data_IF_308222325497
#
_entry.id   IF_308222325497
#
_cell.length_a   1.000
_cell.length_b   1.000
_cell.length_c   1.000
_cell.angle_alpha   90.00
_cell.angle_beta   90.00
_cell.angle_gamma   90.00
#
_symmetry.space_group_name_H-M   'P 1'
#
loop_
_entity.id
_entity.type
_entity.pdbx_description
1 polymer ?
#
# COMPACT_ATOMS: atom_id res chain seq x y z
N UNK A 1 36.05 35.24 4.35
CA UNK A 1 36.90 34.59 5.03
C UNK A 1 36.67 33.36 4.33
N UNK A 2 37.17 32.61 3.48
CA UNK A 2 36.99 31.18 3.22
C UNK A 2 37.35 30.41 4.05
N UNK A 3 36.59 29.84 5.16
CA UNK A 3 36.98 28.36 5.96
C UNK A 3 37.72 27.36 4.69
N UNK A 4 38.26 26.72 5.37
CA UNK A 4 39.07 25.35 4.91
C UNK A 4 38.56 24.41 5.16
N UNK A 5 37.95 23.70 3.87
CA UNK A 5 37.31 23.32 3.33
C UNK A 5 38.04 21.75 3.86
N UNK A 6 37.85 20.83 5.14
CA UNK A 6 38.37 19.71 5.06
C UNK A 6 38.03 18.80 4.58
N UNK A 7 38.79 17.70 3.49
CA UNK A 7 37.92 16.51 3.03
C UNK A 7 37.74 15.33 3.85
N UNK A 8 36.89 15.66 4.94
CA UNK A 8 36.30 14.75 5.81
C UNK A 8 34.92 14.20 5.27
N UNK A 9 35.20 13.09 5.02
CA UNK A 9 33.60 12.48 4.67
C UNK A 9 32.69 12.77 5.66
N UNK A 10 31.53 12.98 5.03
CA UNK A 10 30.05 13.18 5.66
C UNK A 10 29.88 12.50 7.18
N UNK A 11 29.56 12.97 7.87
CA UNK A 11 29.20 12.68 9.21
C UNK A 11 27.89 11.33 9.54
N UNK A 12 27.68 11.25 10.54
CA UNK A 12 26.46 10.32 9.98
C UNK A 12 25.32 11.59 10.81
N UNK A 13 26.12 12.43 11.57
CA UNK A 13 25.16 14.12 11.73
C UNK A 13 24.90 14.81 10.94
N UNK A 14 25.82 15.17 10.04
CA UNK A 14 25.51 15.98 9.24
C UNK A 14 24.58 15.43 7.98
N UNK A 15 24.48 14.15 7.71
CA UNK A 15 23.28 13.16 6.88
C UNK A 15 21.96 13.39 7.54
N UNK A 16 22.06 12.76 9.03
CA UNK A 16 20.77 12.80 9.33
C UNK A 16 20.24 14.93 9.45
N UNK A 17 21.21 15.87 9.80
CA UNK A 17 20.63 17.09 9.41
C UNK A 17 20.24 17.81 8.44
N UNK A 18 20.80 16.85 7.14
CA UNK A 18 20.43 17.26 5.79
C UNK A 18 18.99 16.62 6.07
N UNK A 19 18.93 15.19 5.61
CA UNK A 19 17.60 14.64 5.58
C UNK A 19 16.93 15.49 6.36
N UNK A 20 16.78 16.03 7.84
CA UNK A 20 15.61 16.53 8.59
C UNK A 20 15.35 18.24 7.89
N UNK A 21 15.86 18.65 7.47
CA UNK A 21 15.57 19.94 6.74
C UNK A 21 14.89 19.76 5.34
N UNK A 22 15.18 18.48 4.68
CA UNK A 22 15.17 17.77 3.23
C UNK A 22 13.39 17.62 3.66
N UNK A 23 13.29 16.87 4.64
CA UNK A 23 11.80 16.46 4.52
C UNK A 23 10.76 17.28 5.36
N UNK A 24 11.08 18.47 5.78
CA UNK A 24 10.54 19.70 6.52
C UNK A 24 10.71 20.66 5.39
N UNK A 25 11.44 20.82 4.43
CA UNK A 25 11.07 21.55 3.30
C UNK A 25 9.47 20.83 2.16
N UNK A 26 10.20 19.76 2.19
CA UNK A 26 9.00 18.57 1.47
C UNK A 26 7.23 18.85 2.31
N UNK A 27 7.93 18.46 3.61
CA UNK A 27 6.30 18.70 4.41
C UNK A 27 5.57 20.21 4.05
N UNK A 28 6.24 21.36 3.87
CA UNK A 28 6.11 22.81 3.59
C UNK A 28 5.46 22.71 1.93
N UNK A 29 6.13 21.99 1.33
CA UNK A 29 5.56 21.95 -0.08
C UNK A 29 4.47 21.24 -0.14
N UNK A 30 4.05 20.08 0.35
CA UNK A 30 2.54 19.33 0.19
C UNK A 30 1.57 20.11 1.01
N UNK A 31 2.12 21.17 1.57
CA UNK A 31 1.23 21.75 2.55
C UNK A 31 0.82 22.88 1.36
N UNK A 32 1.61 23.43 0.61
CA UNK A 32 1.53 24.55 -0.49
C UNK A 32 2.19 26.06 0.56
N UNK A 33 2.96 25.36 1.54
CA UNK A 33 3.56 26.91 2.28
C UNK A 33 5.32 26.99 1.36
N UNK A 34 5.09 28.18 1.13
CA UNK A 34 6.51 28.69 0.24
C UNK A 34 7.53 28.47 1.39
N UNK A 35 9.15 27.80 0.51
CA UNK A 35 9.89 28.11 1.54
C UNK A 35 11.35 28.44 0.53
N UNK A 36 12.24 29.02 0.97
CA UNK A 36 13.65 29.62 -0.11
C UNK A 36 14.77 28.90 0.29
N UNK A 37 15.15 27.95 -0.53
CA UNK A 37 16.11 26.88 -0.73
C UNK A 37 17.73 27.51 -0.42
N UNK A 38 17.90 28.58 -0.88
CA UNK A 38 18.94 29.55 -0.06
C UNK A 38 18.71 30.01 1.61
N UNK A 39 17.86 30.20 1.43
CA UNK A 39 17.96 30.14 3.42
C UNK A 39 17.71 29.04 4.25
N UNK A 40 17.24 28.15 3.85
CA UNK A 40 17.65 26.78 4.46
C UNK A 40 19.07 26.19 4.48
N UNK A 41 19.40 26.39 2.99
CA UNK A 41 21.04 26.08 2.66
C UNK A 41 21.60 27.26 3.88
N UNK A 42 21.44 28.08 4.12
CA UNK A 42 22.42 29.22 5.15
C UNK A 42 21.86 28.57 5.83
N UNK A 43 21.00 28.38 6.58
CA UNK A 43 21.30 27.85 8.33
C UNK A 43 21.34 26.66 8.30
N UNK A 44 21.36 25.56 7.68
CA UNK A 44 21.96 24.55 7.51
C UNK A 44 23.50 24.95 7.65
N UNK A 45 24.34 25.48 6.80
CA UNK A 45 25.62 26.00 7.13
C UNK A 45 26.31 27.05 8.44
N UNK A 46 24.95 27.82 8.89
CA UNK A 46 25.02 28.23 10.24
C UNK A 46 24.85 27.40 11.80
N UNK A 47 24.45 26.27 11.36
CA UNK A 47 24.44 25.21 12.23
C UNK A 47 25.26 23.78 12.06
N UNK A 48 24.80 22.75 11.97
CA UNK A 48 25.04 21.58 11.49
C UNK A 48 26.03 21.15 10.63
N UNK A 49 26.13 22.02 9.76
CA UNK A 49 26.81 21.69 7.93
C UNK A 49 27.89 23.04 8.15
N UNK A 50 28.45 23.41 9.09
CA UNK A 50 29.69 25.17 9.31
C UNK A 50 30.25 24.63 8.69
N UNK A 51 30.92 23.61 8.23
CA UNK A 51 32.20 22.70 7.63
C UNK A 51 32.15 22.24 6.43
N UNK A 52 30.55 22.63 5.63
CA UNK A 52 30.27 22.42 4.33
C UNK A 52 30.20 23.71 3.45
N UNK A 53 30.19 23.64 2.37
CA UNK A 53 29.85 24.68 1.09
C UNK A 53 28.54 24.27 1.05
N UNK A 54 28.05 26.02 0.40
CA UNK A 54 26.42 25.71 0.05
C UNK A 54 26.08 24.56 -1.44
N UNK A 55 26.97 24.63 -2.26
CA UNK A 55 27.57 23.80 -3.11
C UNK A 55 27.26 22.47 -2.52
N UNK A 56 27.80 22.28 -1.93
CA UNK A 56 28.16 20.46 -1.05
C UNK A 56 26.53 20.30 -0.63
N UNK A 57 26.02 21.18 0.17
CA UNK A 57 24.41 21.00 0.70
C UNK A 57 23.45 21.04 -0.39
N UNK A 58 23.50 21.77 -1.36
CA UNK A 58 22.71 21.66 -2.55
C UNK A 58 22.54 20.16 -3.24
N UNK A 59 23.92 19.99 -3.26
CA UNK A 59 24.26 18.45 -3.76
C UNK A 59 23.84 16.98 -3.03
N UNK A 60 23.79 17.68 -1.86
CA UNK A 60 23.40 16.48 -0.54
C UNK A 60 21.72 16.40 -0.79
N UNK A 61 20.94 17.74 -0.91
CA UNK A 61 19.84 17.62 -1.36
C UNK A 61 18.96 16.96 -2.62
N UNK A 62 20.29 17.13 -3.53
CA UNK A 62 19.75 16.65 -4.66
C UNK A 62 19.87 14.47 -4.89
N UNK A 63 20.94 14.24 -4.30
CA UNK A 63 21.12 12.88 -3.47
C UNK A 63 20.17 12.55 -2.44
N UNK A 64 19.22 12.81 -1.91
CA UNK A 64 18.41 12.74 -1.62
C UNK A 64 17.19 12.57 -2.07
N UNK A 65 16.75 13.90 -2.97
CA UNK A 65 15.67 13.46 -3.78
C UNK A 65 15.87 12.32 -4.81
N UNK A 66 17.14 11.73 -5.63
CA UNK A 66 17.59 10.52 -6.32
C UNK A 66 16.95 9.48 -5.35
N UNK A 67 17.33 9.24 -3.66
CA UNK A 67 17.23 8.19 -2.87
C UNK A 67 15.54 8.04 -2.96
N UNK A 68 14.66 9.31 -2.37
CA UNK A 68 13.52 9.17 -2.36
C UNK A 68 12.69 8.23 -4.17
N UNK A 69 13.53 9.12 -4.87
CA UNK A 69 12.70 8.93 -6.01
C UNK A 69 12.82 6.97 -6.17
N UNK A 70 14.31 6.56 -6.36
CA UNK A 70 14.37 5.41 -6.10
C UNK A 70 13.52 4.28 -4.98
N UNK A 71 13.33 5.03 -4.19
CA UNK A 71 11.88 4.44 -2.74
C UNK A 71 10.79 4.46 -3.13
N UNK A 72 10.40 5.41 -4.51
CA UNK A 72 9.18 5.61 -4.99
C UNK A 72 8.72 6.20 -4.64
N UNK A 73 9.25 7.18 -3.32
CA UNK A 73 8.74 8.42 -2.45
C UNK A 73 8.77 9.94 -3.36
N UNK A 74 7.73 10.96 -2.93
CA UNK A 74 7.97 12.55 -3.60
C UNK A 74 8.95 12.94 -3.06
N UNK A 75 9.83 13.32 -4.30
CA UNK A 75 10.83 14.32 -3.91
C UNK A 75 10.23 15.83 -3.72
N UNK A 76 11.04 16.95 -2.92
CA UNK A 76 10.73 18.45 -3.53
C UNK A 76 11.01 18.20 -5.03
N UNK A 77 10.38 19.22 -5.79
CA UNK A 77 10.46 19.56 -7.11
C UNK A 77 11.92 20.31 -7.36
N UNK A 78 12.00 21.08 -6.51
CA UNK A 78 13.30 21.77 -7.26
C UNK A 78 14.56 21.56 -6.91
N UNK A 79 14.59 20.10 -6.03
CA UNK A 79 15.63 19.54 -6.23
C UNK A 79 16.06 18.25 -7.35
N UNK A 80 16.58 18.44 -7.95
CA UNK A 80 16.69 17.68 -9.13
C UNK A 80 17.53 16.06 -8.40
N UNK A 81 16.99 14.79 -8.71
CA UNK A 81 17.87 13.47 -8.65
C UNK A 81 18.96 14.19 -9.26
N UNK A 82 20.14 13.71 -8.22
CA UNK A 82 21.42 13.34 -8.33
C UNK A 82 21.68 12.38 -9.71
N UNK A 83 22.44 12.32 -10.50
CA UNK A 83 22.29 11.26 -11.54
C UNK A 83 23.29 10.48 -11.20
N UNK A 84 24.05 10.52 -10.40
CA UNK A 84 24.98 9.36 -9.70
C UNK A 84 24.95 9.79 -8.18
N UNK A 85 24.93 8.74 -7.42
CA UNK A 85 25.24 8.46 -6.12
C UNK A 85 25.86 7.44 -5.53
N UNK A 86 27.33 7.09 -4.70
CA UNK A 86 27.75 6.36 -4.14
C UNK A 86 27.18 5.22 -3.58
N UNK A 87 27.24 4.39 -3.86
CA UNK A 87 26.52 3.26 -3.09
C UNK A 87 26.77 3.15 -1.51
N UNK A 88 27.31 3.39 -1.24
CA UNK A 88 27.36 3.72 0.27
C UNK A 88 27.03 4.93 1.20
N UNK A 89 26.90 5.94 0.33
CA UNK A 89 26.37 7.48 0.33
C UNK A 89 24.35 6.81 0.03
N UNK A 90 24.05 6.51 -0.66
CA UNK A 90 22.52 5.97 -0.78
C UNK A 90 22.44 5.13 0.47
N UNK A 91 23.33 4.23 0.60
CA UNK A 91 22.69 3.49 2.11
C UNK A 91 22.55 4.11 3.04
N UNK A 92 23.60 5.00 3.90
CA UNK A 92 23.59 5.78 4.56
C UNK A 92 22.35 6.75 4.77
N UNK A 93 21.92 7.40 3.89
CA UNK A 93 20.88 8.05 3.49
C UNK A 93 19.36 7.26 3.56
N UNK A 94 19.21 5.87 2.80
CA UNK A 94 18.25 4.96 3.10
C UNK A 94 18.47 5.20 4.81
N UNK A 95 19.15 4.17 5.56
CA UNK A 95 19.35 4.28 6.90
C UNK A 95 18.33 5.60 7.86
N UNK A 96 18.73 6.80 7.70
CA UNK A 96 18.65 7.50 8.15
C UNK A 96 16.82 8.18 7.97
N UNK A 97 16.23 7.54 6.42
CA UNK A 97 15.07 7.71 6.08
C UNK A 97 13.99 6.83 6.83
N UNK A 98 14.71 5.75 6.81
CA UNK A 98 14.32 4.46 7.76
C UNK A 98 13.73 4.99 9.55
N UNK A 99 14.31 5.57 9.66
CA UNK A 99 13.94 6.12 11.04
C UNK A 99 13.01 7.46 11.55
N UNK A 100 12.89 7.86 10.22
CA UNK A 100 12.07 9.68 9.95
C UNK A 100 10.57 8.97 9.59
N UNK A 101 9.72 10.29 10.01
CA UNK A 101 8.38 10.22 9.35
C UNK A 101 8.60 10.82 8.11
N UNK A 102 8.41 9.93 7.17
CA UNK A 102 8.88 10.49 5.20
C UNK A 102 7.28 11.01 5.03
N UNK A 103 6.96 12.09 4.15
CA UNK A 103 5.60 12.52 4.09
C UNK A 103 5.64 11.56 2.91
N UNK A 104 3.90 10.59 2.52
CA UNK A 104 3.65 9.42 2.31
C UNK A 104 4.42 8.15 1.81
N UNK A 105 5.40 8.22 3.00
CA UNK A 105 6.01 6.89 3.10
C UNK A 105 4.84 5.42 3.46
N UNK A 106 3.81 6.09 4.46
CA UNK A 106 2.09 5.12 4.34
C UNK A 106 1.91 4.84 3.07
N UNK A 107 1.97 5.26 1.82
CA UNK A 107 1.30 5.16 0.67
C UNK A 107 2.20 3.85 0.19
N UNK A 108 3.42 4.11 0.41
CA UNK A 108 4.23 2.75 -0.64
C UNK A 108 4.92 1.73 0.72
N UNK A 109 4.58 1.74 1.83
CA UNK A 109 4.76 0.66 3.00
C UNK A 109 4.21 -0.59 2.29
N UNK A 110 5.14 -1.56 3.13
CA UNK A 110 4.40 -2.91 2.62
C UNK A 110 3.82 -3.03 3.99
N UNK A 111 3.03 -4.51 3.97
CA UNK A 111 2.01 -4.22 4.99
C UNK A 111 1.20 -5.75 5.05
N UNK A 112 0.56 -6.03 5.93
CA UNK A 112 0.52 -7.64 6.34
C UNK A 112 -1.14 -7.65 5.79
N UNK A 113 -1.67 -6.26 6.22
CA UNK A 113 -3.29 -6.17 5.36
C UNK A 113 -3.83 -5.94 4.38
N UNK A 114 -4.32 -7.19 3.93
CA UNK A 114 -4.97 -7.36 2.47
C UNK A 114 -5.56 -5.78 2.01
N UNK A 115 -6.04 -5.17 2.69
CA UNK A 115 -7.16 -4.65 2.25
C UNK A 115 -6.19 -3.30 2.47
N UNK A 116 -5.84 -2.59 2.80
CA UNK A 116 -4.42 -1.42 3.28
C UNK A 116 -3.30 -2.18 1.69
N UNK A 117 -3.33 -3.43 1.57
CA UNK A 117 -2.60 -3.38 0.06
C UNK A 117 -2.86 -3.31 -0.95
N UNK A 118 -4.23 -3.78 -0.98
CA UNK A 118 -4.68 -3.55 -2.09
C UNK A 118 -5.06 -1.82 -2.26
N UNK A 119 -5.57 -1.36 -1.60
CA UNK A 119 -5.60 0.19 -1.54
C UNK A 119 -4.53 0.93 -2.37
N UNK A 120 -3.52 0.67 -1.39
CA UNK A 120 -2.40 1.17 -1.67
C UNK A 120 -1.31 0.87 -3.28
N UNK A 121 -1.91 -0.38 -3.45
CA UNK A 121 -1.48 -0.74 -4.86
C UNK A 121 -2.31 -0.12 -6.46
N UNK A 122 -3.40 -0.21 -5.59
CA UNK A 122 -4.72 0.46 -6.65
C UNK A 122 -4.16 2.17 -6.89
N UNK A 123 -3.27 2.79 -5.70
CA UNK A 123 -3.24 4.17 -5.77
C UNK A 123 -1.82 4.39 -6.92
N UNK A 124 -0.70 3.56 -6.39
CA UNK A 124 0.52 3.05 -7.25
C UNK A 124 0.32 3.38 -8.57
N UNK A 125 -0.90 2.08 -8.81
CA UNK A 125 -1.01 1.44 -10.27
C UNK A 125 -1.64 2.78 -10.94
N UNK A 126 -2.42 3.84 -10.17
CA UNK A 126 -3.10 4.68 -11.19
C UNK A 126 -2.18 5.90 -11.48
N UNK A 127 -0.77 6.27 -10.37
CA UNK A 127 0.00 6.95 -10.48
C UNK A 127 0.98 7.04 -11.93
N UNK A 128 1.07 5.61 -12.17
CA UNK A 128 2.12 4.65 -12.81
C UNK A 128 3.77 4.45 -12.09
N UNK A 129 4.08 3.23 -11.76
CA UNK A 129 5.34 3.39 -11.75
C UNK A 129 6.22 3.52 -12.49
N UNK A 130 6.98 4.24 -12.18
CA UNK A 130 8.61 4.37 -13.75
C UNK A 130 9.39 3.60 -13.59
N UNK A 131 9.35 2.87 -11.74
CA UNK A 131 10.65 2.14 -11.88
C UNK A 131 10.48 0.85 -11.61
N UNK A 132 10.69 -0.52 -12.10
CA UNK A 132 10.53 -1.68 -11.81
C UNK A 132 10.90 -1.88 -10.55
N UNK A 133 9.70 -2.29 -9.26
CA UNK A 133 10.18 -2.42 -7.95
C UNK A 133 11.28 -4.00 -7.77
N UNK A 134 12.33 -3.93 -6.63
CA UNK A 134 13.44 -4.80 -6.55
C UNK A 134 12.76 -5.66 -5.89
N UNK A 135 11.27 -6.30 -4.90
CA UNK A 135 11.21 -7.12 -4.13
C UNK A 135 11.66 -7.04 -2.65
N UNK A 136 10.94 -7.80 -2.00
CA UNK A 136 11.97 -8.12 -0.66
C UNK A 136 12.14 -9.91 -0.77
N UNK A 137 13.29 -10.31 -0.96
CA UNK A 137 13.48 -11.65 -1.05
C UNK A 137 13.15 -12.42 -0.32
N UNK A 138 12.86 -11.57 1.33
CA UNK A 138 12.98 -12.61 2.63
C UNK A 138 11.72 -11.67 3.26
N UNK A 139 10.71 -11.82 2.92
CA UNK A 139 9.64 -10.78 3.14
C UNK A 139 9.34 -11.17 4.88
N UNK A 140 9.20 -10.74 5.74
CA UNK A 140 8.68 -10.88 7.15
C UNK A 140 7.59 -11.30 7.33
N UNK A 141 7.52 -12.87 8.02
CA UNK A 141 6.09 -12.87 9.08
C UNK A 141 5.46 -12.46 9.94
N UNK A 142 4.26 -12.45 9.77
CA UNK A 142 3.36 -12.14 11.09
C UNK A 142 2.61 -13.02 11.22
N UNK A 143 2.20 -13.08 12.53
CA UNK A 143 1.09 -14.45 13.42
C UNK A 143 0.18 -13.38 13.53
N UNK A 144 -1.01 -13.76 12.85
CA UNK A 144 -2.26 -13.31 13.37
C UNK A 144 -3.39 -14.07 13.85
N UNK A 145 -4.09 -13.85 15.12
CA UNK A 145 -4.97 -14.58 15.49
C UNK A 145 -6.75 -14.18 14.31
N UNK A 146 -7.04 -15.10 14.14
CA UNK A 146 -8.54 -14.81 13.36
C UNK A 146 -9.69 -15.53 14.31
N UNK A 147 -10.71 -14.61 14.04
CA UNK A 147 -12.14 -15.66 14.70
C UNK A 147 -12.70 -15.92 13.20
N UNK A 148 -12.80 -17.91 13.95
CA UNK A 148 -13.98 -18.15 12.30
C UNK A 148 -15.07 -18.56 12.94
N UNK A 149 -16.39 -18.99 12.16
CA UNK A 149 -17.53 -19.47 12.51
C UNK A 149 -17.70 -20.82 11.66
N UNK A 150 -18.33 -21.75 13.19
CA UNK A 150 -18.28 -22.85 12.44
C UNK A 150 -19.68 -23.32 11.70
N UNK A 151 -19.78 -23.91 10.75
CA UNK A 151 -20.65 -23.54 9.49
C UNK A 151 -21.33 -25.03 8.98
N UNK A 152 -22.05 -25.74 9.30
CA UNK A 152 -23.01 -26.33 8.90
C UNK A 152 -22.76 -27.05 7.34
N UNK A 153 -21.73 -28.30 7.30
CA UNK A 153 -21.52 -28.79 6.06
C UNK A 153 -23.12 -29.06 5.32
N UNK A 154 -24.06 -29.57 5.88
CA UNK A 154 -25.38 -29.56 5.24
C UNK A 154 -25.78 -28.36 4.88
N UNK A 155 -25.91 -27.14 4.50
CA UNK A 155 -26.33 -25.88 3.93
C UNK A 155 -25.60 -25.94 2.94
N UNK A 156 -23.99 -26.10 3.28
CA UNK A 156 -23.11 -26.00 2.01
C UNK A 156 -23.44 -26.85 1.07
N UNK A 157 -23.30 -28.21 1.11
CA UNK A 157 -24.11 -29.10 0.41
C UNK A 157 -25.20 -28.88 0.06
N UNK A 158 -26.14 -28.46 0.92
CA UNK A 158 -27.34 -28.06 -0.41
C UNK A 158 -27.94 -26.53 -1.09
N UNK A 159 -26.95 -25.96 -0.88
CA UNK A 159 -26.95 -24.82 -1.39
C UNK A 159 -26.12 -24.94 -2.49
N UNK A 160 -25.61 -25.84 -2.53
CA UNK A 160 -24.32 -25.86 -4.35
C UNK A 160 -25.23 -27.19 -5.11
N UNK A 161 -26.17 -27.58 -4.49
CA UNK A 161 -26.56 -28.55 -5.45
C UNK A 161 -27.98 -28.22 -5.71
N UNK A 162 -28.39 -27.41 -4.99
CA UNK A 162 -29.75 -26.57 -5.76
C UNK A 162 -28.92 -25.61 -7.05
N UNK A 163 -28.17 -25.15 -7.06
CA UNK A 163 -26.95 -24.65 -7.86
C UNK A 163 -26.56 -25.24 -9.42
N UNK A 164 -26.96 -26.32 -8.81
CA UNK A 164 -26.18 -27.46 -10.40
C UNK A 164 -24.80 -27.20 -11.29
N UNK A 165 -24.03 -26.26 -10.24
CA UNK A 165 -22.72 -26.69 -11.43
C UNK A 165 -23.14 -24.93 -12.05
N UNK A 166 -24.07 -23.74 -11.96
CA UNK A 166 -24.32 -23.05 -12.52
C UNK A 166 -24.19 -22.03 -10.88
N UNK A 167 -23.40 -20.70 -11.18
CA UNK A 167 -23.56 -20.06 -10.42
C UNK A 167 -24.86 -18.88 -10.11
N UNK A 168 -25.21 -18.79 -8.92
CA UNK A 168 -26.57 -18.16 -8.88
C UNK A 168 -26.32 -16.43 -9.31
N UNK A 169 -25.38 -15.70 -8.97
CA UNK A 169 -25.40 -14.71 -9.42
C UNK A 169 -24.84 -14.21 -10.83
N UNK A 170 -24.24 -14.39 -11.65
CA UNK A 170 -24.05 -14.13 -12.48
C UNK A 170 -24.54 -15.32 -13.94
N UNK A 171 -25.28 -16.54 -13.17
CA UNK A 171 -25.73 -17.77 -14.77
C UNK A 171 -24.37 -18.29 -14.98
N UNK A 172 -23.49 -18.04 -15.00
CA UNK A 172 -21.89 -19.20 -15.48
C UNK A 172 -21.80 -20.33 -14.97
N UNK A 173 -21.46 -21.44 -15.76
CA UNK A 173 -21.14 -21.98 -14.96
C UNK A 173 -19.77 -22.05 -14.01
N UNK A 174 -19.75 -23.08 -13.13
CA UNK A 174 -18.81 -22.76 -12.30
C UNK A 174 -17.19 -23.38 -13.19
N UNK A 175 -16.18 -22.69 -12.63
CA UNK A 175 -14.50 -22.47 -13.48
C UNK A 175 -13.91 -23.80 -13.32
N UNK A 176 -14.37 -24.69 -12.67
CA UNK A 176 -13.42 -25.95 -12.23
C UNK A 176 -14.39 -27.06 -11.47
N UNK A 177 -13.50 -27.92 -11.33
CA UNK A 177 -14.17 -28.84 -10.43
C UNK A 177 -13.13 -29.30 -9.24
N UNK A 178 -13.35 -29.75 -8.15
CA UNK A 178 -13.23 -30.09 -6.99
C UNK A 178 -13.73 -31.49 -6.59
N UNK A 179 -13.10 -32.62 -6.14
CA UNK A 179 -13.51 -33.80 -5.73
C UNK A 179 -15.02 -34.55 -6.65
N UNK A 180 -14.42 -34.03 -8.13
CA UNK A 180 -15.37 -34.15 -9.10
C UNK A 180 -16.70 -33.60 -9.24
N UNK A 181 -16.87 -32.71 -8.71
CA UNK A 181 -17.93 -31.98 -8.33
C UNK A 181 -17.75 -29.93 -9.06
N UNK A 182 -18.99 -29.48 -9.45
CA UNK A 182 -18.13 -28.07 -9.83
C UNK A 182 -18.05 -27.05 -8.61
N UNK A 183 -17.28 -26.68 -8.51
CA UNK A 183 -16.48 -25.39 -7.71
C UNK A 183 -17.75 -24.13 -7.57
N UNK A 184 -18.44 -23.92 -6.07
CA UNK A 184 -18.96 -22.93 -6.35
C UNK A 184 -18.40 -22.59 -5.08
N UNK A 185 -18.87 -21.34 -4.50
CA UNK A 185 -18.16 -21.05 -2.97
C UNK A 185 -19.90 -20.49 -2.62
N UNK A 186 -20.12 -21.51 -1.30
CA UNK A 186 -21.72 -20.60 -0.62
C UNK A 186 -21.16 -19.53 -0.25
N UNK A 187 -21.71 -18.67 0.33
CA UNK A 187 -21.86 -17.29 0.60
C UNK A 187 -23.23 -16.76 0.81
N UNK A 188 -22.39 -16.37 2.73
CA UNK A 188 -23.38 -15.73 3.71
C UNK A 188 -24.07 -14.56 3.02
N UNK A 189 -25.32 -14.56 2.36
CA UNK A 189 -25.67 -13.19 2.11
C UNK A 189 -25.69 -11.64 2.88
N UNK A 190 -26.49 -11.93 4.07
CA UNK A 190 -26.18 -11.18 5.37
C UNK A 190 -24.45 -12.15 6.09
N UNK A 191 -23.71 -11.42 5.92
CA UNK A 191 -22.54 -12.28 6.74
C UNK A 191 -22.77 -11.98 8.25
N UNK A 192 -21.98 -13.42 8.41
CA UNK A 192 -22.07 -13.86 9.34
C UNK A 192 -21.55 -12.95 10.36
N UNK A 193 -20.11 -12.38 10.34
CA UNK A 193 -19.58 -11.16 11.24
C UNK A 193 -21.25 -10.11 11.08
N UNK A 194 -21.81 -9.67 10.43
CA UNK A 194 -22.97 -9.07 11.02
C UNK A 194 -24.20 -9.89 11.60
N UNK A 195 -24.07 -10.56 12.29
CA UNK A 195 -25.36 -11.19 12.64
C UNK A 195 -26.37 -12.35 11.78
N UNK A 196 -25.47 -12.81 10.72
CA UNK A 196 -27.00 -13.89 9.56
C UNK A 196 -26.46 -14.96 10.15
N UNK A 197 -27.75 -15.39 9.31
CA UNK A 197 -27.81 -16.96 9.75
C UNK A 197 -27.45 -18.39 9.18
N UNK A 198 -27.11 -19.22 9.58
CA UNK A 198 -26.52 -20.38 8.51
C UNK A 198 -27.63 -21.28 8.15
N UNK A 199 -27.68 -20.27 7.12
CA UNK A 199 -29.14 -21.42 6.33
C UNK A 199 -29.77 -21.11 5.11
N UNK A 200 -29.90 -22.05 4.95
CA UNK A 200 -30.92 -22.14 2.92
C UNK A 200 -31.06 -20.61 2.52
N UNK A 201 -31.56 -19.71 3.81
CA UNK A 201 -32.61 -18.81 3.23
C UNK A 201 -31.67 -17.47 3.37
N UNK A 202 -30.59 -17.58 3.61
CA UNK A 202 -29.15 -17.25 3.87
C UNK A 202 -27.83 -16.51 2.93
N UNK A 203 -27.85 -18.15 2.55
CA UNK A 203 -27.02 -18.48 1.68
C UNK A 203 -27.15 -18.92 -0.16
N UNK A 204 -26.13 -18.96 -0.79
CA UNK A 204 -26.27 -18.32 -2.52
C UNK A 204 -24.74 -19.52 -2.42
N UNK A 205 -25.04 -19.92 -3.68
CA UNK A 205 -23.49 -20.61 -4.23
C UNK A 205 -23.24 -19.50 -5.27
N UNK A 206 -22.05 -19.25 -5.80
CA UNK A 206 -21.18 -18.59 -6.14
C UNK A 206 -20.11 -18.96 -6.79
N UNK A 207 -19.75 -18.36 -7.94
CA UNK A 207 -18.26 -18.38 -8.63
C UNK A 207 -17.36 -17.64 -7.95
N UNK A 208 -16.00 -17.94 -7.72
CA UNK A 208 -15.10 -16.87 -7.15
C UNK A 208 -15.25 -15.76 -7.86
N UNK A 209 -15.39 -15.11 -8.67
CA UNK A 209 -15.66 -13.69 -9.28
C UNK A 209 -16.51 -13.09 -8.53
N UNK A 210 -18.03 -13.65 -8.69
CA UNK A 210 -19.61 -12.97 -7.84
C UNK A 210 -18.90 -13.25 -6.32
N UNK A 211 -18.42 -14.24 -5.73
CA UNK A 211 -17.83 -13.93 -4.62
C UNK A 211 -17.34 -12.83 -3.68
N UNK A 212 -16.01 -12.58 -4.68
CA UNK A 212 -15.14 -11.89 -4.42
C UNK A 212 -16.08 -9.78 -4.70
N UNK A 213 -17.04 -9.88 -5.74
CA UNK A 213 -17.87 -8.96 -6.19
C UNK A 213 -18.48 -8.69 -4.68
N UNK A 214 -18.79 -10.01 -3.77
CA UNK A 214 -19.82 -9.13 -3.00
C UNK A 214 -19.14 -8.85 -1.84
N UNK A 215 -17.84 -9.01 -1.74
CA UNK A 215 -17.17 -8.50 -0.72
C UNK A 215 -16.08 -6.95 -1.01
N UNK A 216 -16.12 -6.91 -2.10
CA UNK A 216 -14.72 -5.78 -2.07
C UNK A 216 -15.05 -5.14 -4.07
N UNK A 217 -16.25 -5.04 -4.62
CA UNK A 217 -17.09 -4.46 -5.73
C UNK A 217 -17.29 -3.51 -5.04
N UNK A 218 -16.89 -2.11 -5.58
CA UNK A 218 -17.78 -0.91 -6.06
C UNK A 218 -19.44 -1.06 -5.85
N UNK A 219 -20.02 -1.67 -6.56
CA UNK A 219 -21.35 -2.43 -6.56
C UNK A 219 -21.57 -3.39 -5.54
N UNK A 220 -21.28 -4.14 -4.89
CA UNK A 220 -21.56 -5.05 -3.99
C UNK A 220 -23.21 -4.79 -3.48
N UNK A 221 -23.22 -3.79 -3.24
CA UNK A 221 -24.61 -3.65 -2.80
C UNK A 221 -26.19 -3.38 -3.81
N UNK A 222 -25.61 -3.31 -4.72
CA UNK A 222 -26.67 -3.13 -6.04
C UNK A 222 -26.78 -4.96 -6.32
N UNK A 223 -25.63 -5.43 -6.25
CA UNK A 223 -25.05 -6.32 -6.44
C UNK A 223 -25.61 -7.65 -5.75
N UNK A 224 -25.89 -7.42 -4.30
CA UNK A 224 -26.51 -8.37 -3.12
C UNK A 224 -27.94 -8.07 -3.45
N UNK A 225 -28.33 -6.98 -3.94
CA UNK A 225 -29.66 -6.67 -4.13
C UNK A 225 -30.26 -7.61 -4.86
N UNK A 226 -29.64 -7.70 -5.83
CA UNK A 226 -30.30 -8.65 -6.99
C UNK A 226 -29.61 -10.18 -6.94
N UNK A 227 -29.09 -10.51 -5.66
CA UNK A 227 -29.63 -11.61 -5.65
C UNK A 227 -30.97 -12.29 -5.08
N UNK A 228 -31.05 -11.13 -3.98
CA UNK A 228 -32.28 -11.37 -3.14
C UNK A 228 -33.99 -11.31 -4.58
N UNK A 229 -33.60 -10.67 -5.87
CA UNK A 229 -34.35 -10.25 -6.46
C UNK A 229 -34.50 -11.90 -6.92
N UNK A 230 -33.49 -12.72 -7.65
CA UNK A 230 -32.75 -13.56 -8.55
C UNK A 230 -33.47 -15.11 -7.56
N UNK A 231 -32.98 -15.06 -6.55
CA UNK A 231 -32.86 -16.44 -5.83
C UNK A 231 -34.17 -16.41 -4.90
N UNK A 232 -34.98 -16.50 -5.23
CA UNK A 232 -36.43 -16.52 -4.33
C UNK A 232 -36.21 -17.39 -3.18
N UNK A 233 -35.21 -18.46 -2.64
CA UNK A 233 -35.57 -19.06 -1.50
C UNK A 233 -34.43 -17.55 -0.84
N UNK A 234 -34.12 -16.87 -0.96
CA UNK A 234 -33.75 -15.82 0.28
C UNK A 234 -34.83 -14.65 1.14
N UNK A 235 -34.22 -14.82 2.32
CA UNK A 235 -35.34 -13.78 2.63
C UNK A 235 -34.50 -12.62 4.05
N UNK A 236 -34.31 -11.35 3.76
CA UNK A 236 -33.66 -10.34 4.20
C UNK A 236 -34.03 -10.71 5.84
N UNK A 237 -32.68 -10.77 6.42
CA UNK A 237 -32.55 -10.69 7.50
C UNK A 237 -32.48 -9.51 8.50
#
# INVERSE_FOLDING_TARGET
MDTPTEKSGWSDDELEASVDAYLMMLARELSGQTFKKSVENQLLRDGPLSKRSASSVEYRMQNISAVLEQMGLRRISGYMPAKNIGAGVAQRIRKVLANKVVPGADEVAPTFDQRTLISRASKLQKKGLKVEPSGNPNPPQVSTTTTAYVRDPKVRAWVAGLAKGVCEGCGQKAPFEVDGLPFLEVHHVKHLAQQGSDSITNAVALCPNCHRRCHLASDREAFTLSLYERVGRLIIE
#
